data_IF_558931013975
#
_entry.id   IF_558931013975
#
_cell.length_a   1.000
_cell.length_b   1.000
_cell.length_c   1.000
_cell.angle_alpha   90.00
_cell.angle_beta   90.00
_cell.angle_gamma   90.00
#
_symmetry.space_group_name_H-M   'P 1'
#
loop_
_entity.id
_entity.type
_entity.pdbx_description
1 polymer ?
#
# COMPACT_ATOMS: atom_id res chain seq x y z
N UNK A 1 -3.57 -15.46 14.81
CA UNK A 1 -2.85 -15.73 14.26
C UNK A 1 -1.49 -16.07 14.49
N UNK A 2 -1.01 -17.10 13.81
CA UNK A 2 0.21 -17.67 14.38
C UNK A 2 1.37 -16.94 14.30
N UNK A 3 2.14 -16.80 15.72
CA UNK A 3 3.91 -15.98 16.15
C UNK A 3 4.61 -16.41 15.11
N UNK A 4 4.70 -17.65 14.23
CA UNK A 4 5.68 -17.86 13.50
C UNK A 4 4.87 -16.53 12.12
N UNK A 5 3.65 -16.54 11.99
CA UNK A 5 3.30 -15.94 10.27
C UNK A 5 4.02 -14.34 10.97
N UNK A 6 3.63 -13.97 12.04
CA UNK A 6 4.05 -12.23 12.27
C UNK A 6 5.54 -12.53 12.40
N UNK A 7 6.35 -13.59 12.55
CA UNK A 7 7.68 -13.66 12.68
C UNK A 7 8.32 -13.52 11.36
N UNK A 8 7.88 -14.23 10.66
CA UNK A 8 7.45 -13.94 8.86
C UNK A 8 7.71 -12.79 8.23
N UNK A 9 6.59 -12.46 7.97
CA UNK A 9 6.37 -11.27 7.80
C UNK A 9 7.20 -10.39 8.22
N UNK A 10 7.57 -10.16 9.32
CA UNK A 10 8.55 -9.04 10.14
C UNK A 10 9.70 -9.61 9.41
N UNK A 11 10.42 -10.31 9.00
CA UNK A 11 11.33 -11.10 8.48
C UNK A 11 11.32 -10.13 7.24
N UNK A 12 10.61 -10.77 6.48
CA UNK A 12 10.32 -10.64 5.06
C UNK A 12 10.21 -8.58 4.82
N UNK A 13 9.77 -8.27 5.66
CA UNK A 13 9.45 -6.79 5.62
C UNK A 13 11.01 -6.10 5.96
N UNK A 14 11.48 -6.32 6.82
CA UNK A 14 12.77 -5.87 7.52
C UNK A 14 13.89 -6.34 6.48
N UNK A 15 13.98 -7.44 5.53
CA UNK A 15 14.79 -7.54 4.72
C UNK A 15 14.69 -6.43 3.52
N UNK A 16 13.34 -6.35 3.17
CA UNK A 16 12.85 -5.13 1.86
C UNK A 16 13.32 -4.29 2.38
N UNK A 17 13.31 -3.40 3.73
CA UNK A 17 13.76 -2.11 4.28
C UNK A 17 15.40 -2.12 4.00
N UNK A 18 16.38 -3.36 4.33
CA UNK A 18 17.59 -3.49 4.21
C UNK A 18 18.18 -3.48 2.93
N UNK A 19 17.59 -3.85 2.09
CA UNK A 19 17.69 -3.55 0.35
C UNK A 19 17.43 -2.03 -0.09
N UNK A 20 16.17 -1.32 0.76
CA UNK A 20 15.94 0.10 -0.04
C UNK A 20 17.08 0.82 0.42
N UNK A 21 17.54 0.80 1.70
CA UNK A 21 18.86 1.10 2.59
C UNK A 21 20.15 1.17 1.43
N UNK A 22 20.41 -0.05 0.80
CA UNK A 22 21.84 -0.12 0.49
C UNK A 22 21.77 0.18 -1.20
N UNK A 23 20.46 0.63 -1.89
CA UNK A 23 20.21 0.69 -3.46
C UNK A 23 20.60 2.49 -3.18
N UNK A 24 21.39 3.65 -2.78
CA UNK A 24 21.67 4.69 -2.71
C UNK A 24 21.97 5.39 -3.91
N UNK A 25 21.91 4.58 -4.79
CA UNK A 25 22.23 4.93 -6.03
C UNK A 25 20.95 4.76 -7.38
N UNK A 26 20.03 4.49 -6.87
CA UNK A 26 18.97 4.44 -7.56
C UNK A 26 17.36 5.02 -7.68
N UNK A 27 16.97 5.08 -8.41
CA UNK A 27 15.37 6.39 -8.80
C UNK A 27 14.82 6.19 -7.28
N UNK A 28 14.74 7.19 -6.67
CA UNK A 28 14.08 6.64 -5.35
C UNK A 28 12.82 6.37 -5.42
N UNK A 29 11.91 7.49 -6.62
CA UNK A 29 10.23 6.89 -6.37
C UNK A 29 9.89 5.45 -6.94
N UNK A 30 11.53 4.81 -8.18
CA UNK A 30 11.15 3.52 -8.16
C UNK A 30 11.10 2.55 -7.14
N UNK A 31 12.44 2.53 -6.82
CA UNK A 31 12.64 2.07 -4.98
C UNK A 31 11.83 1.69 -3.97
N UNK A 32 10.81 3.36 -3.77
CA UNK A 32 9.89 3.43 -3.00
C UNK A 32 8.50 2.22 -3.29
N UNK A 33 8.14 2.65 -4.85
CA UNK A 33 6.94 1.95 -5.22
C UNK A 33 7.28 0.52 -4.96
N UNK A 34 8.32 -0.37 -5.40
CA UNK A 34 8.67 -1.63 -5.63
C UNK A 34 9.00 -2.27 -3.96
N UNK A 35 9.14 -1.08 -3.41
CA UNK A 35 9.19 -1.49 -1.78
C UNK A 35 7.70 -1.78 -1.36
N UNK A 36 6.71 -1.00 -1.33
CA UNK A 36 5.73 -0.82 -0.52
C UNK A 36 4.89 -2.19 -1.71
N UNK A 37 4.71 -2.20 -2.99
CA UNK A 37 4.75 -3.92 -4.05
C UNK A 37 4.98 -4.38 -2.96
N UNK A 38 6.41 -4.62 -2.81
CA UNK A 38 6.85 -6.12 -1.98
C UNK A 38 6.21 -6.72 -0.52
N UNK A 39 6.45 -5.52 0.47
CA UNK A 39 5.72 -4.96 1.26
C UNK A 39 4.12 -5.90 1.15
N UNK A 40 2.92 -5.35 0.41
CA UNK A 40 2.06 -5.31 0.02
C UNK A 40 1.63 -7.25 -0.58
N UNK A 41 2.50 -7.24 -1.32
CA UNK A 41 2.85 -9.31 -1.63
C UNK A 41 3.35 -9.78 0.06
N UNK A 42 3.47 -9.56 0.69
CA UNK A 42 3.97 -9.99 2.34
C UNK A 42 3.14 -10.03 3.18
N UNK A 43 2.25 -9.24 3.30
CA UNK A 43 0.72 -8.53 4.00
C UNK A 43 -0.01 -9.33 2.83
N UNK A 44 -0.46 -9.38 1.80
CA UNK A 44 -1.67 -10.19 1.27
C UNK A 44 -1.38 -11.86 1.49
N UNK A 45 -0.31 -12.32 1.62
CA UNK A 45 0.26 -13.89 2.32
C UNK A 45 0.03 -13.74 3.45
N UNK A 46 0.39 -13.14 4.51
CA UNK A 46 -0.02 -13.23 5.64
C UNK A 46 -1.67 -13.66 5.72
N UNK A 47 -2.89 -12.43 5.35
CA UNK A 47 -3.83 -12.06 5.62
C UNK A 47 -4.49 -13.82 4.88
N UNK A 48 -4.20 -14.38 4.08
CA UNK A 48 -4.76 -15.75 3.40
C UNK A 48 -4.82 -16.94 4.47
N UNK A 49 -3.92 -16.68 5.78
CA UNK A 49 -3.59 -17.33 6.91
C UNK A 49 -4.93 -16.71 8.35
N UNK A 50 -5.11 -15.69 8.11
CA UNK A 50 -5.76 -14.96 9.49
C UNK A 50 -7.04 -15.13 9.32
N UNK A 51 -7.71 -15.22 10.74
CA UNK A 51 -9.11 -15.64 10.63
C UNK A 51 -10.38 -14.54 10.43
N UNK A 52 -11.35 -14.88 10.19
CA UNK A 52 -12.05 -13.70 9.65
C UNK A 52 -12.63 -12.31 10.63
N UNK A 53 -12.32 -13.45 12.00
CA UNK A 53 -12.41 -12.19 13.21
C UNK A 53 -11.22 -10.78 13.13
N UNK A 54 -9.76 -11.60 12.79
CA UNK A 54 -8.00 -11.22 12.69
C UNK A 54 -9.09 -9.91 11.35
N UNK A 55 -9.14 -10.66 10.51
CA UNK A 55 -8.93 -10.05 9.06
C UNK A 55 -10.25 -8.44 9.72
N UNK A 56 -11.69 -8.55 10.19
CA UNK A 56 -12.08 -7.87 10.24
C UNK A 56 -12.33 -6.74 11.11
N UNK A 57 -10.87 -7.45 12.22
CA UNK A 57 -10.50 -6.05 13.26
C UNK A 57 -9.62 -5.03 13.02
N UNK A 58 -8.24 -6.42 11.94
CA UNK A 58 -7.29 -5.61 11.48
C UNK A 58 -6.46 -6.19 12.74
N UNK A 59 -6.24 -6.88 13.96
CA UNK A 59 -5.37 -6.84 14.95
C UNK A 59 -4.50 -7.34 14.22
N UNK A 60 -4.12 -8.22 13.51
CA UNK A 60 -2.81 -9.33 12.46
C UNK A 60 -2.08 -8.28 12.64
N UNK A 61 -2.71 -6.68 11.39
CA UNK A 61 -1.90 -5.88 10.74
C UNK A 61 -1.10 -4.87 12.07
N UNK A 62 -2.01 -4.85 12.86
CA UNK A 62 -1.48 -3.90 14.07
C UNK A 62 -0.82 -4.62 14.49
N UNK A 63 -0.83 -5.91 15.08
CA UNK A 63 1.08 -6.81 15.77
C UNK A 63 1.14 -6.61 15.00
N UNK A 64 1.92 -6.80 13.52
CA UNK A 64 2.86 -6.74 13.09
C UNK A 64 3.43 -5.29 12.58
N UNK A 65 2.83 -3.85 12.72
CA UNK A 65 2.68 -2.61 12.69
C UNK A 65 3.85 -2.52 14.16
N UNK A 66 2.94 -3.00 15.32
CA UNK A 66 3.57 -2.32 16.36
C UNK A 66 5.52 -3.47 16.90
N UNK A 67 5.37 -4.29 16.25
CA UNK A 67 6.51 -5.00 15.85
C UNK A 67 7.48 -4.57 14.93
N UNK A 68 7.25 -4.01 13.42
CA UNK A 68 8.02 -3.13 13.02
C UNK A 68 8.36 -2.00 14.10
N UNK A 69 7.48 -1.46 14.16
CA UNK A 69 8.08 -0.08 14.90
C UNK A 69 8.84 0.00 16.20
N UNK A 70 9.29 -0.92 16.63
CA UNK A 70 10.12 -1.68 17.81
C UNK A 70 11.48 -1.42 16.86
N UNK A 71 11.58 -2.20 15.68
CA UNK A 71 13.06 -2.29 14.60
C UNK A 71 13.32 -0.94 14.06
N UNK A 72 11.84 -0.40 13.08
CA UNK A 72 12.04 1.20 12.44
C UNK A 72 11.50 1.91 12.92
N UNK A 73 12.20 3.13 12.65
CA UNK A 73 12.10 4.34 13.61
C UNK A 73 10.59 4.56 13.09
N UNK A 74 10.18 4.75 11.65
CA UNK A 74 8.92 5.30 10.75
C UNK A 74 8.65 4.93 9.63
N UNK A 75 7.25 4.85 8.98
CA UNK A 75 6.84 4.45 7.61
C UNK A 75 6.04 3.58 8.00
N UNK A 76 5.84 2.39 9.28
CA UNK A 76 5.46 1.28 9.05
C UNK A 76 4.17 1.47 10.33
N UNK A 77 3.67 2.33 9.67
CA UNK A 77 2.16 2.59 10.66
C UNK A 77 1.20 1.60 10.14
N UNK A 78 0.05 1.07 11.04
CA UNK A 78 -0.93 -0.08 10.39
C UNK A 78 -1.58 0.63 9.11
N UNK A 79 -1.78 1.98 9.12
CA UNK A 79 -2.47 2.81 7.84
C UNK A 79 -1.00 2.42 7.02
N UNK A 80 0.03 2.72 6.78
CA UNK A 80 0.85 2.45 6.01
C UNK A 80 1.23 0.85 5.33
N UNK A 81 0.96 -0.13 6.26
CA UNK A 81 0.80 -1.45 6.15
C UNK A 81 -0.04 -1.61 4.80
N UNK A 82 -1.55 -0.83 5.46
CA UNK A 82 -2.50 -1.36 4.90
C UNK A 82 -2.66 -0.71 3.55
N UNK A 83 -2.28 0.47 3.48
CA UNK A 83 -1.97 1.29 1.62
C UNK A 83 -0.85 0.71 1.01
N UNK A 84 0.08 -0.51 1.40
CA UNK A 84 0.72 -1.22 0.61
C UNK A 84 0.33 -2.29 0.04
N UNK A 85 -0.68 -3.06 1.16
CA UNK A 85 -1.14 -4.23 0.96
C UNK A 85 -2.32 -3.92 -0.51
N UNK A 86 -3.14 -2.75 -0.15
CA UNK A 86 -4.12 -2.22 -0.87
C UNK A 86 -3.27 -2.09 -2.44
N UNK A 87 -2.10 -1.57 -2.53
CA UNK A 87 -1.73 -1.07 -3.39
C UNK A 87 -1.03 -2.36 -4.44
N UNK A 88 -0.27 -3.19 -3.77
CA UNK A 88 -0.38 -4.63 -4.30
C UNK A 88 -1.85 -5.19 -5.20
N UNK A 89 -2.59 -5.40 -4.25
CA UNK A 89 -3.88 -5.93 -4.69
C UNK A 89 -4.30 -5.33 -6.12
N UNK A 90 -4.11 -3.90 -5.97
CA UNK A 90 -4.45 -2.92 -7.28
C UNK A 90 -3.61 -3.28 -8.29
N UNK A 91 -2.33 -3.57 -7.93
CA UNK A 91 -0.97 -3.30 -9.06
C UNK A 91 -0.05 -3.97 -8.80
N UNK A 92 -0.22 -5.39 -7.80
CA UNK A 92 0.81 -6.20 -8.11
C UNK A 92 1.17 -7.15 -9.08
N UNK A 93 0.58 -7.22 -10.35
CA UNK A 93 0.67 -7.25 -11.13
C UNK A 93 0.64 -6.50 -12.91
N UNK A 94 0.73 -5.68 -12.35
CA UNK A 94 0.79 -4.20 -13.49
C UNK A 94 2.33 -3.81 -13.96
N UNK A 95 2.25 -3.25 -15.06
CA UNK A 95 3.43 -2.40 -15.23
C UNK A 95 3.46 -0.95 -14.76
N UNK A 96 4.65 -0.14 -13.43
CA UNK A 96 4.23 1.20 -12.93
C UNK A 96 4.64 2.39 -14.08
N UNK A 97 4.28 3.27 -13.95
CA UNK A 97 4.46 4.36 -14.42
C UNK A 97 5.40 5.22 -13.02
N UNK A 98 6.51 4.87 -13.47
CA UNK A 98 7.68 5.91 -12.40
C UNK A 98 7.29 7.16 -12.58
N UNK A 99 7.01 8.07 -12.99
CA UNK A 99 6.67 9.14 -13.20
C UNK A 99 5.17 9.56 -11.96
N UNK A 100 4.13 8.50 -11.81
CA UNK A 100 3.80 8.59 -10.82
C UNK A 100 4.37 8.49 -9.19
N UNK A 101 4.31 9.25 -8.59
CA UNK A 101 4.57 8.73 -6.61
C UNK A 101 3.89 7.96 -5.90
N UNK A 102 4.78 7.44 -5.10
CA UNK A 102 3.82 6.35 -4.04
C UNK A 102 2.63 7.25 -3.33
N UNK A 103 2.78 8.50 -3.24
CA UNK A 103 1.57 9.68 -3.11
C UNK A 103 0.21 9.33 -4.02
N UNK A 104 0.74 9.08 -5.04
CA UNK A 104 -0.69 8.83 -6.06
C UNK A 104 -1.17 7.61 -6.18
N UNK A 105 0.08 6.83 -6.22
CA UNK A 105 -0.47 4.92 -6.10
C UNK A 105 -1.36 4.61 -5.16
N UNK A 106 -1.07 5.47 -3.64
CA UNK A 106 -1.74 5.42 -2.86
C UNK A 106 -3.07 5.74 -2.97
N UNK A 107 -3.49 7.18 -3.46
CA UNK A 107 -4.82 7.80 -3.75
C UNK A 107 -5.46 6.65 -4.49
N UNK A 108 -4.72 6.41 -5.97
CA UNK A 108 -5.43 5.65 -7.22
C UNK A 108 -5.78 4.57 -6.40
N UNK A 109 -4.92 3.55 -5.52
CA UNK A 109 -5.65 2.39 -5.25
C UNK A 109 -6.86 2.56 -4.41
N UNK A 110 -7.09 3.82 -3.78
CA UNK A 110 -8.70 4.05 -2.84
C UNK A 110 -9.50 4.18 -3.63
N UNK A 111 -9.43 4.09 -4.58
CA UNK A 111 -10.96 4.42 -6.19
C UNK A 111 -10.76 3.10 -6.41
N UNK A 112 -11.99 2.59 -6.55
CA UNK A 112 -12.82 0.93 -6.35
C UNK A 112 -12.93 0.86 -8.22
N UNK A 113 -13.59 1.77 -8.49
CA UNK A 113 -13.58 2.00 -10.01
C UNK A 113 -12.67 1.80 -10.49
N UNK A 114 -12.72 0.72 -11.17
CA UNK A 114 -11.62 0.69 -12.37
C UNK A 114 -11.29 0.88 -13.47
N UNK A 115 -12.48 1.52 -13.95
CA UNK A 115 -12.38 2.19 -15.30
C UNK A 115 -12.14 3.47 -14.86
N UNK A 116 -12.44 4.36 -13.91
CA UNK A 116 -12.29 5.74 -13.47
C UNK A 116 -10.68 5.79 -12.82
N UNK A 117 -10.29 4.97 -12.21
CA UNK A 117 -8.73 4.88 -11.44
C UNK A 117 -8.22 5.07 -13.12
N UNK A 118 -7.90 4.63 -13.99
CA UNK A 118 -7.60 4.04 -15.33
C UNK A 118 -7.80 4.94 -15.95
N UNK A 119 -8.50 6.02 -16.03
CA UNK A 119 -8.58 7.52 -16.56
C UNK A 119 -8.34 8.34 -15.70
N UNK A 120 -8.21 8.44 -14.36
CA UNK A 120 -7.27 9.41 -13.42
C UNK A 120 -5.90 9.07 -13.83
N UNK A 121 -5.51 7.86 -13.94
CA UNK A 121 -4.08 7.71 -13.94
C UNK A 121 -3.59 7.81 -15.04
N UNK A 122 -4.11 8.18 -16.51
CA UNK A 122 -3.41 8.46 -17.77
C UNK A 122 -3.89 10.10 -17.76
N UNK A 123 -4.95 10.35 -17.00
CA UNK A 123 -4.85 11.67 -16.61
C UNK A 123 -3.62 12.61 -15.67
N UNK A 124 -3.42 11.99 -14.86
CA UNK A 124 -2.22 12.06 -14.56
C UNK A 124 -1.25 12.29 -14.77
N UNK A 125 -0.58 11.30 -15.34
CA UNK A 125 0.31 11.03 -16.17
C UNK A 125 0.42 12.28 -17.60
N UNK A 126 -0.39 12.44 -17.95
CA UNK A 126 -0.91 12.95 -19.26
C UNK A 126 -0.44 14.99 -18.89
N UNK A 127 -0.96 14.75 -17.74
CA UNK A 127 -1.15 16.67 -17.43
C UNK A 127 -0.27 16.54 -16.12
N UNK A 128 0.75 15.88 -16.24
CA UNK A 128 1.94 15.78 -15.08
C UNK A 128 1.35 16.74 -13.84
N UNK A 129 0.41 15.85 -13.03
CA UNK A 129 -0.74 16.05 -12.02
C UNK A 129 0.48 16.08 -10.23
N UNK A 130 0.16 17.36 -9.96
CA UNK A 130 0.74 16.74 -8.38
C UNK A 130 -0.37 15.61 -7.61
N UNK A 131 0.00 15.20 -6.71
CA UNK A 131 -0.85 14.43 -5.86
C UNK A 131 -2.16 15.17 -5.49
N UNK A 132 -1.81 16.72 -4.70
CA UNK A 132 -3.11 17.27 -4.86
C UNK A 132 -4.06 17.54 -5.56
N UNK A 133 -3.71 17.84 -7.27
CA UNK A 133 -3.98 17.96 -8.08
C UNK A 133 -5.14 16.39 -8.11
N UNK A 134 -4.65 15.63 -8.22
CA UNK A 134 -5.03 14.03 -8.55
C UNK A 134 -6.02 14.01 -7.03
N UNK A 135 -5.98 14.47 -6.26
CA UNK A 135 -6.84 14.47 -4.94
C UNK A 135 -8.29 15.41 -4.72
N UNK A 136 -7.62 16.44 -5.71
CA UNK A 136 -9.38 16.98 -6.12
C UNK A 136 -9.86 16.17 -7.08
N UNK A 137 -9.26 16.42 -8.34
CA UNK A 137 -9.93 15.36 -9.38
C UNK A 137 -10.83 13.80 -8.73
N UNK A 138 -10.35 13.13 -7.93
CA UNK A 138 -10.34 12.09 -7.31
C UNK A 138 -12.24 12.95 -6.38
N UNK A 139 -12.08 13.63 -6.02
CA UNK A 139 -12.96 14.29 -5.20
C UNK A 139 -14.32 14.76 -6.02
N UNK A 140 -14.02 15.57 -6.96
CA UNK A 140 -14.91 15.22 -8.03
C UNK A 140 -15.71 14.62 -8.46
N UNK A 141 -15.30 13.55 -8.48
CA UNK A 141 -16.23 12.68 -9.11
C UNK A 141 -16.97 11.57 -7.84
N UNK A 142 -17.16 12.35 -6.68
CA UNK A 142 -17.92 11.75 -5.62
C UNK A 142 -17.52 10.26 -4.95
N UNK A 143 -16.34 9.38 -5.44
CA UNK A 143 -16.06 8.32 -5.44
C UNK A 143 -15.47 8.35 -3.23
N UNK A 144 -14.99 9.48 -2.84
CA UNK A 144 -14.65 9.65 -1.78
C UNK A 144 -15.74 9.53 -0.84
N UNK A 145 -17.04 8.87 -1.12
CA UNK A 145 -18.82 8.66 -0.27
C UNK A 145 -18.56 7.53 -0.34
N UNK A 146 -18.23 7.04 -1.52
CA UNK A 146 -18.98 5.14 -1.43
C UNK A 146 -17.08 4.54 -1.38
N UNK A 147 -16.36 4.94 -0.56
CA UNK A 147 -15.60 3.14 0.30
C UNK A 147 -16.65 1.87 0.11
N UNK A 148 -16.11 1.01 -1.04
CA UNK A 148 -16.51 -0.15 -0.67
C UNK A 148 -16.84 -0.63 0.98
N UNK A 149 -17.64 -1.05 1.25
CA UNK A 149 -17.63 -2.11 2.79
C UNK A 149 -16.57 -2.60 2.62
N UNK A 150 -15.13 -2.49 3.26
CA UNK A 150 -14.13 -3.12 3.47
C UNK A 150 -14.48 -3.93 4.97
N UNK A 151 -14.24 -5.27 4.12
CA UNK A 151 -13.69 -6.23 5.17
C UNK A 151 -13.26 -5.63 6.61
N UNK A 152 -12.18 -4.81 6.48
CA UNK A 152 -11.32 -4.61 6.96
C UNK A 152 -11.57 -3.04 7.45
N UNK A 153 -12.54 -2.59 8.95
CA UNK A 153 -12.44 -1.04 8.92
C UNK A 153 -11.41 0.04 8.77
N UNK A 154 -10.96 0.79 7.90
CA UNK A 154 -10.20 1.52 7.95
C UNK A 154 -9.35 2.24 9.46
N UNK A 155 -7.80 2.03 9.52
CA UNK A 155 -7.43 2.72 10.64
C UNK A 155 -6.85 4.05 10.47
#
# INVERSE_FOLDING_TARGET
MNREKINQALNGILKVYEEIRSQSSLNKNTVVLEANREIGRILKNVEKNVTAEERTSGSWMKAISVQLQKHLKKGFSERNLFYAQKFYEVYGKSELDHRLSWSHYRKLASVSDEKLREKLTKAAIQKGWSERDLMSKVKETGQQRKSPELKWKRP
#
